data_IF_664073698671
#
_entry.id   IF_664073698671
#
_cell.length_a   1.000
_cell.length_b   1.000
_cell.length_c   1.000
_cell.angle_alpha   90.00
_cell.angle_beta   90.00
_cell.angle_gamma   90.00
#
_symmetry.space_group_name_H-M   'P 1'
#
loop_
_entity.id
_entity.type
_entity.pdbx_description
1 polymer ?
#
# COMPACT_ATOMS: atom_id res chain seq x y z
N UNK A 1 -13.45 37.53 18.29
CA UNK A 1 -11.78 38.20 17.05
C UNK A 1 -10.51 37.50 17.77
N UNK A 2 -9.91 36.63 17.55
CA UNK A 2 -9.24 36.66 15.86
C UNK A 2 -9.15 35.02 15.65
N UNK A 3 -9.48 34.27 14.37
CA UNK A 3 -9.09 33.28 13.88
C UNK A 3 -7.74 33.38 13.56
N UNK A 4 -6.88 33.11 13.62
CA UNK A 4 -5.70 32.99 13.19
C UNK A 4 -3.95 31.31 13.29
N UNK A 5 -5.37 30.37 13.45
CA UNK A 5 -4.58 29.69 13.97
C UNK A 5 -4.93 28.44 12.27
N UNK A 6 -5.67 28.78 11.75
CA UNK A 6 -5.81 27.79 10.08
C UNK A 6 -5.05 28.41 9.14
N UNK A 7 -4.19 29.20 9.32
CA UNK A 7 -3.09 29.69 7.92
C UNK A 7 -1.97 29.05 8.08
N UNK A 8 -1.72 28.88 9.61
CA UNK A 8 -0.11 28.27 9.40
C UNK A 8 0.11 26.61 8.97
N UNK A 9 -1.06 25.76 9.08
CA UNK A 9 -1.06 24.61 8.49
C UNK A 9 -1.14 24.29 7.53
N UNK A 10 -1.82 25.40 6.37
CA UNK A 10 -1.96 25.22 4.83
C UNK A 10 -0.31 26.04 4.48
N UNK A 11 0.58 27.13 4.87
CA UNK A 11 1.86 27.00 4.70
C UNK A 11 2.65 26.11 4.75
N UNK A 12 2.55 25.29 5.64
CA UNK A 12 3.94 24.26 5.92
C UNK A 12 3.50 23.04 4.89
N UNK A 13 1.98 22.94 4.33
CA UNK A 13 2.49 22.15 3.57
C UNK A 13 2.99 22.57 1.93
N UNK A 14 2.41 23.88 1.51
CA UNK A 14 2.72 24.37 0.89
C UNK A 14 4.90 23.89 0.31
N UNK A 15 5.30 23.93 1.64
CA UNK A 15 7.31 23.77 1.31
C UNK A 15 7.52 22.25 1.58
N UNK A 16 6.59 21.07 1.42
CA UNK A 16 7.20 20.16 1.37
C UNK A 16 7.05 19.09 0.10
N UNK A 17 6.55 19.84 -1.03
CA UNK A 17 6.65 18.77 -2.21
C UNK A 17 7.14 19.64 -3.53
N UNK A 18 7.81 20.48 -2.94
CA UNK A 18 9.11 20.90 -4.10
C UNK A 18 10.23 19.49 -3.24
N UNK A 19 11.11 18.86 -3.72
CA UNK A 19 12.57 18.25 -3.31
C UNK A 19 12.85 19.57 -2.83
N UNK A 20 12.46 20.40 -1.54
CA UNK A 20 13.32 21.40 -1.43
C UNK A 20 14.89 20.56 -0.63
N UNK A 21 15.82 21.08 -1.90
CA UNK A 21 17.36 20.71 -1.19
C UNK A 21 17.40 20.84 0.79
N UNK A 22 17.24 19.43 1.09
CA UNK A 22 17.51 19.97 2.70
C UNK A 22 19.07 19.96 2.67
N UNK A 23 19.55 21.01 3.46
CA UNK A 23 20.90 21.43 3.60
C UNK A 23 21.57 21.31 1.87
N UNK A 24 21.23 21.46 0.82
CA UNK A 24 21.86 21.21 -0.14
C UNK A 24 22.27 19.72 -0.54
N UNK A 25 21.14 18.43 -0.16
CA UNK A 25 21.33 17.67 -1.03
C UNK A 25 19.89 17.40 -1.73
N UNK A 26 19.74 16.27 -2.94
CA UNK A 26 18.50 16.00 -3.22
C UNK A 26 17.61 15.33 -2.44
N UNK A 27 17.81 15.03 -1.77
CA UNK A 27 17.16 13.57 -0.81
C UNK A 27 17.11 13.96 0.75
N UNK A 28 15.96 14.01 1.33
CA UNK A 28 16.06 14.63 3.16
C UNK A 28 16.10 13.24 4.20
N UNK A 29 16.71 12.39 3.68
CA UNK A 29 17.07 10.92 4.07
C UNK A 29 17.37 10.95 5.68
N UNK A 30 18.83 12.06 5.92
CA UNK A 30 19.01 12.17 7.11
C UNK A 30 18.57 12.81 8.34
N UNK A 31 17.62 13.68 7.98
CA UNK A 31 16.63 14.12 8.45
C UNK A 31 15.13 13.20 8.59
N UNK A 32 14.50 12.57 7.91
CA UNK A 32 13.68 11.85 7.94
C UNK A 32 13.95 10.86 8.92
N UNK A 33 15.18 10.02 9.09
CA UNK A 33 15.76 8.66 10.03
C UNK A 33 16.17 9.35 11.41
N UNK A 34 17.09 10.56 11.16
CA UNK A 34 17.58 11.32 12.34
C UNK A 34 16.57 11.55 13.29
N UNK A 35 15.79 12.11 12.85
CA UNK A 35 14.66 13.21 14.08
C UNK A 35 14.24 11.43 14.73
N UNK A 36 13.45 10.72 14.38
CA UNK A 36 13.19 9.74 15.06
C UNK A 36 14.11 8.84 15.56
N UNK A 37 15.21 8.76 15.17
CA UNK A 37 16.34 8.17 15.51
C UNK A 37 16.65 8.78 17.39
N UNK A 38 16.71 10.12 17.20
CA UNK A 38 17.36 10.46 18.72
C UNK A 38 15.88 10.92 19.73
N UNK A 39 14.42 11.07 18.96
CA UNK A 39 13.74 10.99 19.53
C UNK A 39 13.49 9.57 20.64
N UNK A 40 13.59 8.13 20.01
CA UNK A 40 13.93 6.65 20.77
C UNK A 40 15.18 6.92 21.24
N UNK A 41 16.13 7.14 21.35
CA UNK A 41 16.64 7.50 22.10
C UNK A 41 16.59 8.05 23.61
N UNK A 42 16.40 9.64 23.30
CA UNK A 42 15.76 10.26 24.07
C UNK A 42 14.53 9.74 25.53
N UNK A 43 14.17 8.86 24.56
CA UNK A 43 12.24 8.19 25.13
C UNK A 43 13.70 7.07 25.92
N UNK A 44 14.42 6.26 25.23
CA UNK A 44 14.77 5.36 26.01
C UNK A 44 15.64 5.48 27.32
N UNK A 45 16.49 6.88 27.05
CA UNK A 45 17.32 7.34 28.31
C UNK A 45 16.06 7.89 29.30
N UNK A 46 15.44 8.25 29.04
CA UNK A 46 14.12 8.44 30.10
C UNK A 46 13.88 7.48 30.71
N UNK A 47 13.11 6.93 29.68
CA UNK A 47 12.32 5.10 30.67
C UNK A 47 13.35 4.57 31.28
N UNK A 48 14.57 4.56 31.13
CA UNK A 48 16.00 3.81 31.97
C UNK A 48 16.09 4.54 32.90
N UNK A 49 16.19 6.20 33.32
CA UNK A 49 16.69 6.83 34.30
C UNK A 49 15.06 6.61 35.31
N UNK A 50 14.24 6.60 34.69
CA UNK A 50 12.83 6.71 35.86
C UNK A 50 12.66 4.76 36.38
N UNK A 51 13.29 3.84 35.61
CA UNK A 51 13.28 2.69 35.75
C UNK A 51 13.55 2.82 37.93
N UNK A 52 14.49 3.12 38.36
CA UNK A 52 14.69 3.23 39.45
C UNK A 52 13.56 3.25 40.42
N UNK A 53 12.43 4.05 40.00
CA UNK A 53 11.11 4.59 40.61
C UNK A 53 10.09 3.44 40.42
N UNK A 54 10.38 2.31 39.54
CA UNK A 54 9.31 1.29 39.73
C UNK A 54 9.62 0.07 40.40
N UNK A 55 8.18 0.31 40.58
CA UNK A 55 8.78 -1.64 41.78
C UNK A 55 8.73 -2.73 41.32
N UNK A 56 9.38 -3.08 40.87
CA UNK A 56 9.58 -4.65 40.39
C UNK A 56 8.99 -6.03 40.56
N UNK A 57 7.60 -6.45 40.45
CA UNK A 57 7.31 -7.50 41.32
C UNK A 57 8.21 -8.49 41.08
N UNK A 58 8.18 -9.44 41.92
CA UNK A 58 8.69 -10.69 40.87
C UNK A 58 7.95 -11.60 40.19
N UNK A 59 8.84 -12.56 39.31
CA UNK A 59 8.50 -12.77 38.23
C UNK A 59 7.56 -14.08 38.22
N UNK A 60 5.98 -13.36 38.00
CA UNK A 60 5.01 -14.24 37.69
C UNK A 60 5.16 -15.58 37.25
N UNK A 61 5.23 -16.85 37.54
CA UNK A 61 4.98 -18.29 36.49
C UNK A 61 4.60 -17.81 34.94
N UNK A 62 4.71 -18.30 34.01
CA UNK A 62 4.64 -18.09 32.49
C UNK A 62 3.11 -18.32 32.31
N UNK A 63 2.33 -17.72 32.54
CA UNK A 63 0.93 -17.87 32.05
C UNK A 63 0.67 -18.46 30.89
N UNK A 64 1.50 -18.51 29.55
CA UNK A 64 0.98 -19.09 28.36
C UNK A 64 1.87 -20.57 28.75
N UNK A 65 2.82 -20.59 29.08
CA UNK A 65 3.58 -22.23 29.61
C UNK A 65 1.89 -23.05 30.57
N UNK A 66 1.12 -22.52 31.22
CA UNK A 66 0.60 -22.76 32.41
C UNK A 66 -0.93 -23.44 31.48
N UNK A 67 -1.49 -22.27 30.54
CA UNK A 67 -2.49 -22.52 29.86
C UNK A 67 -2.39 -23.83 28.81
N UNK A 68 -0.95 -23.96 28.06
CA UNK A 68 -0.85 -24.91 27.42
C UNK A 68 -0.62 -25.84 27.56
N UNK A 69 -0.11 -26.12 28.91
CA UNK A 69 -0.26 -27.38 29.71
C UNK A 69 -1.06 -27.70 30.00
N UNK A 70 -1.99 -26.95 30.40
CA UNK A 70 -3.45 -27.08 30.82
C UNK A 70 -4.57 -27.68 29.28
N UNK A 71 -4.15 -26.91 28.41
CA UNK A 71 -4.95 -27.29 27.05
C UNK A 71 -4.14 -28.85 26.81
N UNK A 72 -3.13 -28.95 26.81
CA UNK A 72 -2.26 -30.32 25.98
C UNK A 72 -2.93 -31.24 26.98
N UNK A 73 -3.18 -30.97 28.72
CA UNK A 73 -3.47 -32.74 29.84
C UNK A 73 -5.07 -32.53 29.65
N UNK A 74 -5.76 -31.58 29.03
CA UNK A 74 -7.27 -31.47 29.12
C UNK A 74 -7.42 -32.57 27.57
N UNK A 75 -6.44 -32.02 26.33
CA UNK A 75 -6.71 -32.83 25.35
C UNK A 75 -6.16 -34.69 25.42
N UNK A 76 -5.12 -34.99 26.03
CA UNK A 76 -4.95 -36.43 26.35
C UNK A 76 -6.16 -36.74 27.17
N UNK A 77 -6.51 -36.18 28.42
CA UNK A 77 -7.66 -37.13 29.42
C UNK A 77 -8.90 -37.10 28.13
N UNK A 78 -9.45 -36.15 27.73
CA UNK A 78 -10.15 -35.91 26.65
C UNK A 78 -10.09 -37.71 25.69
N UNK A 79 -9.07 -37.81 25.16
CA UNK A 79 -8.69 -38.58 24.01
C UNK A 79 -8.88 -40.02 25.28
N UNK A 80 -8.23 -40.11 26.61
CA UNK A 80 -8.25 -41.65 27.74
C UNK A 80 -9.23 -41.60 28.17
N UNK A 81 -10.33 -40.50 28.44
CA UNK A 81 -11.24 -40.76 29.22
C UNK A 81 -12.42 -40.99 28.45
N UNK A 82 -13.67 -41.64 28.80
CA UNK A 82 -14.77 -42.63 28.02
C UNK A 82 -16.01 -41.62 28.73
N UNK A 83 -15.64 -40.89 29.73
CA UNK A 83 -17.16 -40.07 30.49
C UNK A 83 -17.63 -38.72 29.54
N UNK A 84 -18.46 -38.29 29.60
CA UNK A 84 -18.73 -37.04 28.52
C UNK A 84 -19.26 -36.10 29.45
N UNK A 85 -18.20 -35.14 29.03
CA UNK A 85 -18.19 -33.81 29.55
C UNK A 85 -18.49 -32.86 28.73
N UNK A 86 -19.47 -31.36 29.34
CA UNK A 86 -20.22 -30.58 28.31
C UNK A 86 -19.20 -29.93 27.29
N UNK A 87 -17.84 -29.86 27.77
CA UNK A 87 -17.01 -29.13 27.26
C UNK A 87 -15.27 -29.60 27.52
N UNK A 88 -15.00 -29.51 26.31
CA UNK A 88 -13.80 -30.60 26.41
C UNK A 88 -12.58 -30.29 27.34
N UNK A 89 -12.29 -29.09 27.93
CA UNK A 89 -11.43 -28.65 28.34
C UNK A 89 -11.70 -28.94 29.82
N UNK A 90 -12.81 -29.42 30.08
CA UNK A 90 -13.07 -29.95 31.73
C UNK A 90 -12.75 -31.33 32.08
N UNK A 91 -12.65 -31.79 30.67
CA UNK A 91 -11.29 -33.00 31.04
C UNK A 91 -10.24 -32.63 31.92
N UNK A 92 -9.69 -31.32 32.18
CA UNK A 92 -8.63 -31.04 32.88
C UNK A 92 -8.60 -31.62 34.05
N UNK A 93 -9.93 -30.92 34.80
CA UNK A 93 -10.48 -31.60 36.15
C UNK A 93 -11.10 -32.81 36.54
N UNK A 94 -10.42 -33.95 35.64
CA UNK A 94 -10.15 -35.35 35.68
C UNK A 94 -8.83 -36.08 36.12
N UNK A 95 -8.26 -35.17 36.22
CA UNK A 95 -7.07 -35.75 37.04
C UNK A 95 -6.46 -34.82 38.23
N UNK A 96 -7.14 -34.00 38.78
CA UNK A 96 -6.95 -33.39 39.41
C UNK A 96 -8.02 -33.27 40.68
N UNK A 97 -7.32 -33.19 41.68
CA UNK A 97 -8.26 -33.64 42.73
C UNK A 97 -8.00 -31.68 43.75
N UNK A 98 -8.89 -31.23 44.46
CA UNK A 98 -8.94 -29.68 44.48
C UNK A 98 -8.49 -29.60 45.78
N UNK A 99 -8.57 -30.55 47.09
CA UNK A 99 -8.22 -30.69 48.13
C UNK A 99 -6.96 -30.45 48.43
N UNK A 100 -6.01 -31.35 47.92
CA UNK A 100 -4.60 -31.32 47.71
C UNK A 100 -3.99 -30.43 46.94
N UNK A 101 -4.14 -29.67 45.97
CA UNK A 101 -3.29 -28.86 45.24
C UNK A 101 -3.53 -27.37 46.52
N UNK A 102 -1.85 -27.20 46.68
CA UNK A 102 -1.26 -25.93 47.60
C UNK A 102 -1.90 -25.02 46.80
N UNK A 103 -2.22 -24.49 45.85
CA UNK A 103 -2.72 -23.36 44.70
C UNK A 103 -4.12 -23.06 45.28
N UNK A 104 -4.79 -24.50 45.29
CA UNK A 104 -6.39 -24.27 45.48
C UNK A 104 -6.57 -23.99 46.93
N UNK A 105 -5.75 -24.27 47.78
CA UNK A 105 -5.73 -24.37 49.62
C UNK A 105 -5.62 -22.56 49.66
N UNK A 106 -4.41 -21.83 49.15
CA UNK A 106 -4.37 -20.27 48.94
C UNK A 106 -5.67 -19.67 48.53
N UNK A 107 -5.89 -20.39 47.45
CA UNK A 107 -7.25 -19.18 47.04
C UNK A 107 -8.37 -19.46 48.15
N UNK A 108 -8.46 -20.90 49.13
CA UNK A 108 -9.67 -20.76 49.70
C UNK A 108 -9.65 -19.35 51.13
N UNK A 109 -8.56 -19.57 51.46
CA UNK A 109 -7.93 -18.77 52.47
C UNK A 109 -8.32 -17.12 51.52
N UNK A 110 -8.12 -16.98 50.65
CA UNK A 110 -8.19 -15.63 49.91
C UNK A 110 -10.05 -15.27 49.69
N UNK A 111 -10.27 -16.52 49.76
CA UNK A 111 -12.08 -15.74 49.46
C UNK A 111 -12.67 -16.53 50.82
N UNK A 112 -11.96 -16.93 51.55
CA UNK A 112 -13.29 -17.54 52.29
C UNK A 112 -13.95 -18.71 52.48
N UNK A 113 -14.18 -18.58 51.77
CA UNK A 113 -14.94 -20.07 51.24
C UNK A 113 -14.30 -21.98 50.86
N UNK A 114 -14.78 -22.53 51.07
CA UNK A 114 -14.02 -24.05 51.27
C UNK A 114 -14.14 -24.58 49.99
N UNK A 115 -15.55 -24.26 49.06
CA UNK A 115 -16.11 -24.84 48.24
C UNK A 115 -15.49 -24.97 46.79
N UNK A 116 -14.66 -23.88 46.97
CA UNK A 116 -14.13 -23.16 45.51
C UNK A 116 -12.76 -23.54 45.08
N UNK A 117 -13.09 -24.26 43.66
CA UNK A 117 -11.62 -24.45 42.97
C UNK A 117 -11.28 -23.39 42.27
N UNK A 118 -9.79 -23.30 42.53
CA UNK A 118 -8.74 -22.17 41.80
C UNK A 118 -9.00 -22.84 40.45
N UNK A 119 -8.43 -23.90 40.22
CA UNK A 119 -8.20 -24.71 38.63
C UNK A 119 -9.42 -24.50 38.14
N UNK A 120 -10.68 -24.65 38.72
CA UNK A 120 -12.02 -24.73 38.04
C UNK A 120 -12.01 -23.30 37.22
N UNK A 121 -12.00 -22.27 37.89
CA UNK A 121 -12.12 -20.69 37.34
C UNK A 121 -11.20 -20.75 36.42
N UNK A 122 -9.79 -21.08 36.79
CA UNK A 122 -9.14 -20.65 35.91
C UNK A 122 -9.19 -21.27 34.14
N UNK A 123 -9.63 -22.99 34.12
CA UNK A 123 -10.28 -23.30 33.10
C UNK A 123 -11.54 -23.04 32.22
N UNK A 124 -12.91 -22.21 33.27
CA UNK A 124 -13.38 -21.49 32.64
C UNK A 124 -12.92 -19.94 32.30
N UNK A 125 -11.97 -19.58 32.22
CA UNK A 125 -11.26 -18.45 32.13
C UNK A 125 -10.46 -18.92 30.57
N UNK A 126 -9.95 -19.74 30.61
CA UNK A 126 -9.25 -20.14 29.17
C UNK A 126 -10.51 -20.55 28.43
N UNK A 127 -11.95 -20.93 28.84
CA UNK A 127 -12.96 -21.19 28.07
C UNK A 127 -13.68 -19.74 27.39
N UNK A 128 -13.60 -19.24 27.88
CA UNK A 128 -14.01 -17.75 28.04
C UNK A 128 -12.72 -16.79 26.82
N UNK A 129 -11.49 -16.87 27.18
CA UNK A 129 -10.26 -16.87 25.91
C UNK A 129 -10.71 -17.64 24.48
N UNK A 130 -10.71 -18.31 24.81
CA UNK A 130 -10.88 -19.41 23.49
C UNK A 130 -12.05 -18.84 22.85
N UNK A 131 -13.02 -18.68 23.30
CA UNK A 131 -14.28 -17.90 22.41
C UNK A 131 -14.00 -16.84 22.25
N UNK A 132 -12.94 -15.73 22.61
CA UNK A 132 -12.96 -14.68 22.60
C UNK A 132 -12.24 -14.51 20.88
N UNK A 133 -11.12 -15.39 21.28
CA UNK A 133 -10.06 -15.50 20.37
C UNK A 133 -10.88 -16.11 18.89
N UNK A 134 -11.68 -17.02 18.81
CA UNK A 134 -12.60 -17.49 17.60
C UNK A 134 -13.08 -15.87 17.03
N UNK A 135 -14.00 -15.08 18.05
CA UNK A 135 -14.27 -13.89 17.66
C UNK A 135 -13.42 -13.03 17.12
N UNK A 136 -12.15 -12.82 17.54
CA UNK A 136 -11.55 -12.33 16.90
C UNK A 136 -10.58 -12.52 15.66
N UNK A 137 -10.59 -13.62 14.85
CA UNK A 137 -10.54 -14.20 14.09
C UNK A 137 -10.23 -13.78 12.28
N UNK A 138 -11.95 -12.40 12.39
CA UNK A 138 -11.52 -11.98 11.28
C UNK A 138 -11.17 -10.39 11.26
N UNK A 139 -10.39 -10.07 12.39
CA UNK A 139 -9.31 -9.22 12.71
C UNK A 139 -7.85 -8.78 11.90
N UNK A 140 -7.36 -10.09 11.60
CA UNK A 140 -6.19 -10.35 11.18
C UNK A 140 -6.34 -9.91 9.50
N UNK A 141 -7.74 -10.57 9.04
CA UNK A 141 -8.00 -10.27 7.35
C UNK A 141 -8.54 -8.88 7.70
N UNK A 142 -8.64 -8.07 8.59
CA UNK A 142 -9.28 -6.76 8.02
C UNK A 142 -8.15 -5.88 8.24
N UNK A 143 -7.01 -6.23 9.11
CA UNK A 143 -5.48 -5.66 9.03
C UNK A 143 -5.01 -5.86 7.50
N UNK A 144 -5.23 -6.67 7.02
CA UNK A 144 -4.41 -7.42 5.84
C UNK A 144 -4.81 -6.73 4.38
N UNK A 145 -6.36 -6.31 4.58
CA UNK A 145 -7.30 -5.61 3.35
C UNK A 145 -6.70 -4.40 4.09
N UNK A 146 -6.77 -3.36 5.39
CA UNK A 146 -6.58 -2.07 5.59
C UNK A 146 -4.92 -2.13 4.80
N UNK A 147 -3.85 -2.41 5.14
CA UNK A 147 -2.48 -2.56 4.66
C UNK A 147 -2.72 -2.18 3.39
N UNK A 148 -3.74 -3.04 2.72
CA UNK A 148 -3.40 -2.65 0.98
C UNK A 148 -3.53 -0.66 0.85
N UNK A 149 -3.46 -0.14 1.51
CA UNK A 149 -4.21 1.32 1.11
C UNK A 149 -2.77 1.61 0.91
N UNK A 150 -1.38 1.30 1.83
CA UNK A 150 -0.02 1.75 1.63
C UNK A 150 0.29 1.54 0.33
N UNK A 151 0.08 0.74 0.10
CA UNK A 151 0.30 -0.14 -1.05
C UNK A 151 0.23 -0.52 -2.49
N UNK A 152 -1.03 -1.57 -2.34
CA UNK A 152 -1.93 -1.47 -3.78
C UNK A 152 -2.56 -0.20 -4.64
N UNK A 153 -3.00 0.25 -3.38
CA UNK A 153 -3.97 1.50 -3.86
C UNK A 153 -2.81 3.06 -4.31
N UNK A 154 -1.93 2.97 -3.35
CA UNK A 154 -1.05 3.66 -3.95
C UNK A 154 -0.31 3.60 -5.27
N UNK A 155 -0.03 2.32 -5.56
CA UNK A 155 0.41 1.64 -6.97
C UNK A 155 -1.32 2.30 -8.11
N UNK A 156 -2.30 2.07 -7.85
CA UNK A 156 -3.22 2.27 -8.54
C UNK A 156 -3.46 3.80 -8.82
N UNK A 157 -3.13 4.70 -7.67
CA UNK A 157 -2.77 6.03 -7.68
C UNK A 157 -2.34 6.56 -8.75
N UNK A 158 -0.72 6.48 -8.61
CA UNK A 158 0.20 6.37 -9.63
C UNK A 158 -0.60 6.08 -11.31
N UNK A 159 -1.05 5.30 -11.02
CA UNK A 159 -1.72 5.29 -12.74
C UNK A 159 -2.80 6.19 -12.85
N UNK A 160 -3.47 6.78 -11.92
CA UNK A 160 -4.51 7.57 -12.17
C UNK A 160 -4.02 9.55 -11.92
N UNK A 161 -4.53 10.15 -12.80
CA UNK A 161 -4.82 12.13 -12.93
C UNK A 161 -4.77 12.57 -11.83
N UNK A 162 -3.57 12.83 -11.25
CA UNK A 162 -3.79 13.09 -9.70
C UNK A 162 -3.26 14.94 -9.98
N UNK A 163 -4.17 16.06 -10.75
CA UNK A 163 -4.28 16.70 -10.67
C UNK A 163 -5.80 17.69 -10.28
N UNK A 164 -6.04 17.99 -9.18
CA UNK A 164 -7.23 18.06 -8.65
C UNK A 164 -7.68 19.60 -9.49
N UNK A 165 -6.72 20.60 -9.66
CA UNK A 165 -6.97 21.59 -10.10
C UNK A 165 -5.84 22.24 -11.32
N UNK A 166 -5.78 22.88 -11.81
CA UNK A 166 -4.90 23.30 -13.51
C UNK A 166 -3.68 24.33 -12.49
N UNK A 167 -3.67 24.47 -11.20
CA UNK A 167 -2.30 24.97 -9.81
C UNK A 167 -2.54 23.75 -9.38
N UNK A 168 -3.16 22.79 -8.70
CA UNK A 168 -3.12 21.85 -7.57
C UNK A 168 -2.57 20.46 -8.02
N UNK A 169 -1.82 19.62 -8.25
CA UNK A 169 -0.99 18.64 -8.39
C UNK A 169 -0.58 17.79 -7.02
N UNK A 170 -1.42 17.00 -6.63
CA UNK A 170 -1.42 15.78 -5.99
C UNK A 170 -0.72 14.88 -5.98
N UNK A 171 0.54 14.27 -5.17
CA UNK A 171 0.79 13.47 -5.57
C UNK A 171 0.28 12.25 -4.54
N UNK A 172 0.33 11.19 -5.17
CA UNK A 172 -0.06 9.35 -5.03
C UNK A 172 0.31 9.20 -3.67
N UNK A 173 1.59 9.58 -2.80
CA UNK A 173 1.81 8.64 -1.86
C UNK A 173 1.07 9.86 -0.87
N UNK A 174 0.83 11.66 -0.85
CA UNK A 174 0.19 11.82 0.09
C UNK A 174 -1.08 11.12 0.19
N UNK A 175 -2.00 10.79 -0.52
CA UNK A 175 -3.60 10.25 -0.25
C UNK A 175 -2.94 9.14 1.15
N UNK A 176 -1.98 9.10 1.78
CA UNK A 176 -2.05 8.64 2.38
C UNK A 176 -2.65 9.28 4.10
N UNK A 177 -2.13 10.61 3.65
CA UNK A 177 -2.78 11.43 4.75
C UNK A 177 -3.88 12.11 5.07
N UNK A 178 -4.95 11.79 4.39
CA UNK A 178 -6.16 11.80 3.98
C UNK A 178 -7.15 10.60 4.73
N UNK A 179 -6.31 9.45 5.50
CA UNK A 179 -6.82 8.48 6.11
C UNK A 179 -6.71 9.05 7.64
N UNK A 180 -5.78 9.83 7.85
CA UNK A 180 -5.50 10.15 9.64
C UNK A 180 -6.38 11.62 9.44
N UNK A 181 -6.64 12.50 8.57
CA UNK A 181 -7.61 13.27 8.86
C UNK A 181 -8.60 13.03 8.48
N UNK A 182 -9.54 12.02 7.75
CA UNK A 182 -10.59 11.74 7.90
C UNK A 182 -10.77 10.71 9.53
N UNK A 183 -9.91 9.95 10.11
CA UNK A 183 -9.98 9.82 10.91
C UNK A 183 -9.98 10.85 12.51
N UNK A 184 -9.47 11.75 12.47
CA UNK A 184 -9.44 12.74 12.97
C UNK A 184 -10.97 13.27 13.11
N UNK A 185 -11.56 13.53 11.87
CA UNK A 185 -12.84 14.13 11.63
C UNK A 185 -14.15 12.84 12.11
N UNK A 186 -14.00 11.64 11.87
CA UNK A 186 -14.87 10.46 11.87
C UNK A 186 -14.78 10.13 13.48
N UNK A 187 -14.03 10.28 14.01
CA UNK A 187 -14.20 9.61 15.67
C UNK A 187 -14.94 10.62 16.22
N UNK A 188 -14.85 12.21 16.49
CA UNK A 188 -16.21 12.62 16.85
C UNK A 188 -17.32 13.07 16.45
N UNK A 189 -17.26 12.85 14.63
CA UNK A 189 -18.86 12.32 14.30
C UNK A 189 -19.67 11.74 14.44
N UNK A 190 -19.22 10.23 14.71
CA UNK A 190 -19.57 8.78 14.97
C UNK A 190 -19.83 8.98 16.73
N UNK A 191 -18.85 9.62 17.52
CA UNK A 191 -19.37 9.62 18.90
C UNK A 191 -20.19 10.79 19.20
N UNK A 192 -20.23 11.64 18.32
CA UNK A 192 -21.27 13.33 19.08
C UNK A 192 -22.32 12.78 18.16
N UNK A 193 -22.77 12.56 17.07
CA UNK A 193 -23.71 12.47 16.34
C UNK A 193 -24.38 11.38 15.69
N UNK A 194 -23.51 10.44 15.53
CA UNK A 194 -24.10 8.89 14.69
C UNK A 194 -24.48 8.05 15.84
N UNK A 195 -23.82 7.55 16.75
CA UNK A 195 -23.87 6.68 18.00
C UNK A 195 -25.24 7.33 18.95
N UNK A 196 -25.34 8.39 19.15
CA UNK A 196 -26.33 8.94 19.87
C UNK A 196 -27.79 9.25 19.16
N UNK A 197 -27.92 9.34 17.42
CA UNK A 197 -28.67 8.82 16.66
C UNK A 197 -29.24 8.07 16.60
N UNK A 198 -28.25 6.46 16.55
CA UNK A 198 -28.42 5.40 16.24
C UNK A 198 -29.05 4.63 17.52
N UNK A 199 -28.31 5.25 18.66
CA UNK A 199 -29.08 4.46 20.32
C UNK A 199 -30.58 4.73 20.37
N UNK A 200 -31.10 6.28 19.61
CA UNK A 200 -32.49 5.82 19.84
C UNK A 200 -33.38 5.21 19.39
N UNK A 201 -32.86 4.53 17.93
CA UNK A 201 -33.54 3.36 17.07
C UNK A 201 -33.12 1.91 17.18
N UNK A 202 -32.05 1.86 18.06
CA UNK A 202 -31.62 0.58 18.16
C UNK A 202 -30.37 0.31 19.17
N UNK A 203 -30.23 -0.66 19.80
CA UNK A 203 -28.54 -1.18 20.87
C UNK A 203 -27.58 -1.13 20.28
N UNK A 204 -26.58 -0.30 19.86
CA UNK A 204 -25.80 -0.89 19.39
C UNK A 204 -24.72 -1.51 20.02
N UNK A 205 -24.38 -2.68 19.75
CA UNK A 205 -23.16 -3.44 20.69
C UNK A 205 -22.13 -3.50 20.01
N UNK A 206 -20.65 -3.26 20.96
CA UNK A 206 -19.28 -3.47 19.84
C UNK A 206 -19.25 -4.62 18.51
N UNK A 207 -19.86 -5.36 18.88
CA UNK A 207 -19.88 -6.29 18.06
C UNK A 207 -20.22 -6.14 16.44
N UNK A 208 -21.54 -5.51 16.81
CA UNK A 208 -22.40 -4.69 15.84
C UNK A 208 -21.30 -3.84 14.96
N UNK A 209 -20.60 -3.18 15.47
CA UNK A 209 -19.79 -2.02 14.90
C UNK A 209 -18.83 -2.30 14.19
N UNK A 210 -18.15 -3.72 14.63
CA UNK A 210 -17.51 -4.29 14.22
C UNK A 210 -17.75 -4.55 12.85
N UNK A 211 -19.01 -5.40 13.11
CA UNK A 211 -19.67 -6.58 11.25
C UNK A 211 -19.65 -4.95 10.44
N UNK A 212 -20.18 -3.95 10.71
CA UNK A 212 -21.04 -2.89 9.91
C UNK A 212 -19.41 -2.03 9.72
N UNK A 213 -18.44 -2.37 9.97
CA UNK A 213 -17.10 -1.77 9.68
C UNK A 213 -16.56 -2.24 8.87
N UNK A 214 -16.70 -3.97 8.44
CA UNK A 214 -15.98 -4.83 7.57
C UNK A 214 -17.21 -4.97 6.45
N UNK A 215 -18.56 -4.51 6.21
CA UNK A 215 -19.20 -4.57 5.18
C UNK A 215 -18.68 -3.26 4.38
N UNK A 216 -18.63 -2.17 4.67
CA UNK A 216 -17.95 -0.81 4.79
C UNK A 216 -16.66 -1.25 4.18
N UNK A 217 -15.66 -1.70 4.88
CA UNK A 217 -14.02 -2.23 3.99
C UNK A 217 -14.82 -2.70 2.67
N UNK A 218 -15.81 -4.14 2.67
CA UNK A 218 -15.82 -4.55 1.58
C UNK A 218 -16.13 -3.89 0.44
N UNK A 219 -17.47 -3.02 0.65
CA UNK A 219 -17.67 -2.08 -0.39
C UNK A 219 -16.70 -1.37 -0.76
N UNK A 220 -15.65 -0.62 -0.03
CA UNK A 220 -14.66 -0.07 -0.75
C UNK A 220 -13.65 -0.68 -1.67
N UNK A 221 -13.18 -2.00 -1.09
CA UNK A 221 -12.75 -2.61 -2.28
C UNK A 221 -13.63 -2.94 -3.56
N UNK A 222 -14.93 -3.11 -3.58
CA UNK A 222 -15.55 -3.09 -4.96
C UNK A 222 -15.27 -1.73 -5.78
N UNK A 223 -15.85 -0.55 -4.76
CA UNK A 223 -15.25 0.98 -5.54
C UNK A 223 -14.14 1.03 -6.15
N UNK A 224 -12.58 0.13 -5.14
CA UNK A 224 -11.73 0.48 -5.81
C UNK A 224 -11.41 -0.62 -6.44
N UNK A 225 -12.11 -1.72 -7.19
CA UNK A 225 -12.13 -2.55 -8.27
C UNK A 225 -12.60 -2.06 -9.75
N UNK A 226 -13.92 -1.54 -9.15
CA UNK A 226 -14.55 -0.54 -10.58
C UNK A 226 -13.30 0.31 -10.97
N UNK A 227 -12.89 1.09 -9.96
CA UNK A 227 -12.02 2.27 -10.63
C UNK A 227 -10.88 1.41 -11.50
N UNK A 228 -10.40 0.44 -10.66
CA UNK A 228 -9.51 -0.07 -11.76
C UNK A 228 -10.04 -0.28 -12.95
N UNK A 229 -10.88 -0.96 -12.93
CA UNK A 229 -11.75 -1.03 -14.66
C UNK A 229 -11.44 -0.26 -15.36
N UNK A 230 -11.36 1.46 -14.72
CA UNK A 230 -12.10 2.59 -15.38
C UNK A 230 -10.27 2.78 -15.37
N UNK A 231 -9.64 2.85 -14.93
CA UNK A 231 -8.33 3.12 -15.35
C UNK A 231 -7.53 2.08 -16.28
N UNK A 232 -7.35 0.42 -15.92
CA UNK A 232 -7.27 -0.17 -17.31
C UNK A 232 -7.68 0.41 -18.83
N UNK A 233 -8.98 1.14 -18.84
CA UNK A 233 -9.10 1.69 -20.12
C UNK A 233 -8.10 2.64 -20.46
N UNK A 234 -7.67 3.19 -19.66
CA UNK A 234 -6.74 4.54 -20.42
C UNK A 234 -5.22 4.44 -20.06
N UNK A 235 -5.00 3.04 -19.61
CA UNK A 235 -3.65 2.56 -19.73
C UNK A 235 -2.91 1.70 -20.88
N UNK A 236 -1.93 1.96 -21.52
CA UNK A 236 -1.17 1.91 -22.50
C UNK A 236 -1.37 -0.10 -22.30
N UNK A 237 -1.62 -0.60 -23.25
CA UNK A 237 -1.37 -2.07 -23.24
C UNK A 237 0.40 -2.31 -23.20
N UNK A 238 0.51 -3.47 -22.21
CA UNK A 238 2.18 -3.79 -22.85
C UNK A 238 2.07 -4.57 -23.77
N UNK A 239 3.38 -4.76 -24.26
CA UNK A 239 3.12 -5.67 -25.64
C UNK A 239 3.41 -6.96 -25.29
N UNK A 240 3.00 -7.76 -26.39
CA UNK A 240 3.22 -9.18 -25.91
C UNK A 240 4.25 -9.92 -26.38
N UNK A 241 4.85 -10.80 -26.35
CA UNK A 241 6.28 -10.87 -26.59
C UNK A 241 6.62 -11.50 -27.91
N UNK A 242 6.13 -11.13 -28.69
CA UNK A 242 5.99 -10.89 -30.21
C UNK A 242 5.42 -9.71 -30.52
N UNK A 243 5.56 -8.94 -29.68
CA UNK A 243 5.31 -6.78 -30.32
C UNK A 243 6.73 -6.21 -29.31
N UNK A 244 6.70 -5.63 -30.40
CA UNK A 244 7.08 -4.47 -29.95
C UNK A 244 6.77 -2.89 -29.73
N UNK A 245 6.35 -2.04 -28.74
CA UNK A 245 5.87 -0.88 -28.87
C UNK A 245 7.05 0.29 -29.40
N UNK A 246 6.77 0.96 -30.27
CA UNK A 246 7.52 2.24 -30.23
C UNK A 246 7.12 3.64 -30.14
N UNK A 247 6.88 4.49 -29.61
CA UNK A 247 6.96 5.96 -29.23
C UNK A 247 7.98 7.30 -29.78
N UNK A 248 7.58 7.95 -30.73
CA UNK A 248 8.50 8.69 -31.29
C UNK A 248 8.12 9.82 -30.82
N UNK A 249 9.17 10.88 -30.15
CA UNK A 249 9.58 11.82 -29.81
C UNK A 249 10.14 12.77 -30.44
N UNK A 250 9.53 14.00 -30.63
CA UNK A 250 9.71 14.59 -32.03
C UNK A 250 10.25 16.39 -30.70
N UNK A 251 11.63 16.37 -30.73
CA UNK A 251 12.24 17.49 -29.56
C UNK A 251 12.65 18.79 -30.37
N UNK A 252 12.29 18.48 -31.70
CA UNK A 252 12.83 20.22 -32.59
C UNK A 252 11.81 20.74 -32.45
N UNK A 253 11.97 22.21 -32.19
CA UNK A 253 11.34 23.42 -31.74
C UNK A 253 10.49 23.69 -32.65
N UNK A 254 10.85 23.45 -34.40
CA UNK A 254 9.82 24.34 -35.05
C UNK A 254 9.38 23.30 -36.41
N UNK A 255 9.90 22.16 -35.92
CA UNK A 255 9.74 20.73 -37.43
C UNK A 255 8.34 20.17 -36.77
N UNK A 256 7.83 19.83 -38.05
CA UNK A 256 7.16 18.50 -37.96
C UNK A 256 7.51 17.27 -38.62
N UNK A 257 7.49 16.36 -37.79
CA UNK A 257 8.27 15.27 -38.57
C UNK A 257 7.33 14.01 -38.92
N UNK A 258 7.09 13.53 -39.98
CA UNK A 258 6.48 12.18 -40.79
C UNK A 258 7.49 11.40 -40.56
N UNK A 259 7.13 10.63 -40.09
CA UNK A 259 7.42 9.17 -39.75
C UNK A 259 6.66 8.51 -40.80
N UNK A 260 7.19 7.47 -41.66
CA UNK A 260 6.95 6.10 -41.94
C UNK A 260 7.21 4.85 -42.38
N UNK A 261 6.97 4.15 -41.71
CA UNK A 261 7.31 2.70 -41.08
C UNK A 261 6.39 1.92 -42.62
N UNK A 262 6.83 1.03 -42.94
CA UNK A 262 6.75 -0.57 -43.90
C UNK A 262 5.75 -0.70 -43.57
N UNK A 263 4.64 -1.21 -44.54
CA UNK A 263 3.09 -1.09 -44.44
C UNK A 263 2.84 -0.94 -42.99
N UNK A 264 2.35 0.71 -43.03
CA UNK A 264 1.88 1.47 -41.75
C UNK A 264 1.29 2.85 -42.62
N UNK A 265 0.82 3.38 -41.85
CA UNK A 265 0.02 5.02 -42.43
C UNK A 265 1.37 5.81 -41.58
N UNK A 266 1.24 6.49 -42.87
CA UNK A 266 2.11 8.17 -42.66
C UNK A 266 1.48 8.69 -41.45
N UNK A 267 2.68 8.74 -40.29
CA UNK A 267 2.27 9.81 -38.85
C UNK A 267 2.64 11.07 -39.28
N UNK A 268 1.93 12.17 -38.43
CA UNK A 268 2.87 13.62 -38.29
C UNK A 268 2.90 13.68 -36.71
N UNK A 269 3.98 13.81 -36.42
CA UNK A 269 4.60 14.38 -35.09
C UNK A 269 4.65 16.12 -35.14
N UNK A 270 3.74 16.85 -34.44
CA UNK A 270 4.17 18.53 -34.26
C UNK A 270 5.28 18.44 -33.48
N UNK A 271 5.83 19.82 -33.32
CA UNK A 271 7.07 20.07 -32.64
C UNK A 271 6.96 20.46 -31.38
N UNK A 272 8.24 20.00 -30.81
CA UNK A 272 7.77 19.75 -29.08
C UNK A 272 7.31 18.79 -28.10
N UNK A 273 6.24 17.66 -29.59
CA UNK A 273 5.12 16.97 -28.82
C UNK A 273 5.77 15.01 -28.99
N UNK A 274 5.40 14.25 -28.00
CA UNK A 274 5.44 13.31 -28.04
C UNK A 274 4.32 12.25 -28.82
N UNK A 275 4.24 11.09 -29.48
CA UNK A 275 3.10 10.44 -29.63
C UNK A 275 2.85 9.61 -28.25
N UNK A 276 1.72 10.19 -27.28
CA UNK A 276 0.95 9.82 -26.17
C UNK A 276 -0.28 8.40 -26.50
N UNK A 277 0.17 7.41 -25.89
CA UNK A 277 -0.80 6.17 -26.17
C UNK A 277 -2.10 6.83 -25.13
N UNK A 278 -3.43 6.72 -25.87
CA UNK A 278 -4.30 7.10 -25.06
C UNK A 278 -5.77 6.41 -25.92
N UNK A 279 -5.68 5.18 -25.30
CA UNK A 279 -6.96 4.53 -25.83
C UNK A 279 -8.89 5.27 -26.28
N UNK A 280 -9.06 5.90 -25.23
CA UNK A 280 -10.23 7.03 -25.89
C UNK A 280 -10.15 8.27 -26.19
N UNK A 281 -8.42 8.34 -26.89
CA UNK A 281 -8.93 9.40 -27.86
C UNK A 281 -8.70 8.75 -29.15
N UNK A 282 -8.24 7.42 -29.40
CA UNK A 282 -7.91 6.49 -30.17
C UNK A 282 -6.52 7.09 -30.90
N UNK A 283 -5.29 8.00 -29.83
CA UNK A 283 -3.99 8.01 -30.26
C UNK A 283 -3.14 6.93 -29.93
N UNK A 284 -2.49 6.72 -30.75
CA UNK A 284 -1.99 5.10 -30.80
C UNK A 284 -0.94 5.22 -31.09
N UNK A 285 0.12 4.51 -30.14
CA UNK A 285 1.58 4.30 -30.45
C UNK A 285 1.98 3.37 -31.54
N UNK A 286 2.97 3.27 -31.95
CA UNK A 286 3.01 2.00 -33.32
C UNK A 286 3.42 1.12 -32.82
N UNK A 287 2.29 0.26 -32.72
CA UNK A 287 2.68 -1.28 -32.40
C UNK A 287 3.35 -2.09 -33.66
N UNK A 288 4.22 -2.50 -33.51
CA UNK A 288 5.63 -3.65 -34.60
C UNK A 288 5.15 -4.98 -34.11
N UNK A 289 5.21 -5.68 -34.53
CA UNK A 289 4.96 -7.32 -34.98
C UNK A 289 6.27 -7.70 -34.87
N UNK A 290 6.66 -8.77 -34.22
CA UNK A 290 8.13 -9.32 -34.72
C UNK A 290 7.88 -9.85 -36.24
N UNK A 291 8.66 -10.13 -37.25
CA UNK A 291 8.44 -10.58 -38.43
C UNK A 291 8.20 -12.14 -38.75
N UNK A 292 8.55 -13.08 -36.86
CA UNK A 292 8.64 -14.41 -37.07
C UNK A 292 8.23 -14.73 -35.60
N UNK A 293 7.43 -15.57 -34.98
CA UNK A 293 7.11 -15.74 -33.87
C UNK A 293 8.36 -16.53 -32.90
N UNK A 294 9.25 -16.65 -33.82
CA UNK A 294 10.59 -17.27 -32.73
C UNK A 294 11.66 -15.37 -33.08
N UNK A 295 11.72 -14.74 -33.95
CA UNK A 295 12.53 -13.64 -33.96
C UNK A 295 12.87 -13.12 -32.38
N UNK A 296 13.88 -13.19 -31.65
CA UNK A 296 14.04 -12.38 -30.51
C UNK A 296 14.48 -11.09 -30.41
N UNK A 297 14.99 -10.29 -32.04
CA UNK A 297 15.36 -9.14 -32.51
C UNK A 297 15.01 -9.01 -33.73
N UNK A 298 14.66 -7.99 -34.06
CA UNK A 298 14.45 -7.67 -35.57
C UNK A 298 14.36 -6.49 -35.70
N UNK A 299 15.02 -5.45 -37.22
CA UNK A 299 15.17 -4.28 -37.52
C UNK A 299 13.83 -3.91 -38.28
N UNK A 300 13.85 -2.24 -38.11
CA UNK A 300 12.54 -2.14 -38.75
C UNK A 300 13.11 -1.16 -39.55
N UNK A 301 13.42 -0.34 -40.64
CA UNK A 301 13.41 0.85 -41.82
C UNK A 301 12.41 2.26 -41.49
N UNK A 302 12.93 3.62 -40.74
CA UNK A 302 11.98 4.09 -41.20
C UNK A 302 12.47 5.24 -41.76
N UNK A 303 11.74 5.63 -42.59
CA UNK A 303 11.53 6.97 -43.02
C UNK A 303 11.04 8.37 -42.27
N UNK A 304 11.64 9.38 -42.48
CA UNK A 304 11.42 10.44 -41.92
C UNK A 304 11.79 11.35 -42.78
N UNK A 305 10.61 12.43 -42.66
CA UNK A 305 10.78 13.57 -43.51
C UNK A 305 10.33 14.74 -42.75
N UNK A 306 10.77 15.86 -42.98
CA UNK A 306 11.20 16.55 -41.91
C UNK A 306 10.57 17.96 -42.27
N UNK A 307 9.17 18.37 -42.23
CA UNK A 307 8.49 19.17 -42.88
C UNK A 307 8.46 20.82 -42.01
N UNK A 308 9.37 21.77 -42.50
CA UNK A 308 9.20 23.25 -42.30
C UNK A 308 10.56 23.59 -41.73
N UNK A 309 11.22 23.06 -41.72
CA UNK A 309 12.68 23.47 -40.77
C UNK A 309 13.52 23.94 -41.70
N UNK A 310 14.19 24.89 -41.02
CA UNK A 310 15.09 26.09 -41.43
C UNK A 310 16.69 25.15 -41.47
N UNK A 311 16.76 25.73 -43.18
CA UNK A 311 17.42 24.67 -43.85
C UNK A 311 19.05 24.09 -43.35
N UNK A 312 19.47 25.53 -42.14
CA UNK A 312 21.09 25.45 -41.80
C UNK A 312 21.39 24.45 -40.29
N UNK A 313 20.00 24.87 -39.87
CA UNK A 313 20.27 24.02 -38.15
C UNK A 313 19.80 22.54 -38.15
N UNK A 314 19.16 22.20 -39.29
CA UNK A 314 19.00 20.61 -39.55
C UNK A 314 19.91 19.94 -40.59
N UNK A 315 20.50 20.05 -41.18
CA UNK A 315 20.78 19.54 -42.35
C UNK A 315 21.62 17.98 -42.33
N UNK A 316 21.79 17.35 -41.01
CA UNK A 316 22.87 16.44 -41.20
C UNK A 316 22.06 15.70 -40.31
N UNK A 317 20.33 15.72 -40.14
CA UNK A 317 19.67 14.41 -39.67
C UNK A 317 19.47 13.54 -41.12
N UNK A 318 19.37 12.23 -40.39
CA UNK A 318 19.24 11.18 -41.07
C UNK A 318 17.59 11.29 -41.47
N UNK A 319 17.57 10.89 -42.96
CA UNK A 319 16.16 10.88 -43.60
C UNK A 319 15.60 8.79 -43.78
N UNK A 320 16.98 8.23 -42.89
CA UNK A 320 16.18 6.87 -42.86
C UNK A 320 17.02 6.23 -41.58
N UNK A 321 16.08 6.15 -40.99
CA UNK A 321 17.30 4.77 -39.63
C UNK A 321 16.62 3.91 -39.34
N UNK A 322 17.33 2.67 -39.02
CA UNK A 322 17.14 1.53 -38.35
C UNK A 322 16.59 1.42 -37.07
N UNK A 323 15.09 1.33 -37.20
CA UNK A 323 15.06 0.96 -35.42
C UNK A 323 15.34 -0.56 -34.88
N UNK A 324 16.30 -0.94 -33.89
CA UNK A 324 16.62 -2.20 -33.30
C UNK A 324 15.36 -2.67 -32.66
N UNK A 325 14.25 -3.64 -32.76
CA UNK A 325 13.42 -3.80 -31.79
C UNK A 325 13.79 -5.25 -31.37
N UNK A 326 13.26 -5.71 -29.95
CA UNK A 326 12.99 -6.96 -28.71
C UNK A 326 11.91 -6.62 -28.69
N UNK A 327 10.91 -7.63 -28.53
CA UNK A 327 10.00 -7.38 -27.15
C UNK A 327 10.33 -6.51 -25.51
N UNK A 328 8.65 -5.45 -26.03
CA UNK A 328 9.94 -4.26 -25.08
C UNK A 328 9.00 -2.29 -25.25
N UNK A 329 9.01 -2.00 -24.82
CA UNK A 329 8.92 -0.54 -25.25
C UNK A 329 9.86 0.25 -25.22
N UNK A 330 9.64 0.39 -26.43
CA UNK A 330 11.34 1.27 -27.12
C UNK A 330 10.58 3.01 -27.28
N UNK A 331 11.32 3.67 -27.31
CA UNK A 331 10.92 5.24 -27.89
C UNK A 331 12.74 5.55 -28.55
N UNK A 332 11.93 6.56 -29.90
CA UNK A 332 13.32 6.92 -30.51
C UNK A 332 12.82 8.52 -30.65
N UNK A 333 13.74 9.46 -30.03
CA UNK A 333 14.02 10.62 -30.03
C UNK A 333 14.68 11.65 -31.11
N UNK A 334 13.87 12.20 -31.29
CA UNK A 334 14.49 12.88 -32.38
C UNK A 334 14.80 14.33 -32.03
N UNK A 335 16.51 14.88 -32.22
CA UNK A 335 16.63 16.16 -31.65
C UNK A 335 17.48 16.43 -32.59
N UNK A 336 18.00 17.82 -32.43
CA UNK A 336 18.76 18.72 -33.62
C UNK A 336 20.21 17.76 -33.53
N UNK A 337 20.79 17.22 -32.68
CA UNK A 337 22.33 16.46 -32.72
C UNK A 337 21.85 15.36 -33.59
N UNK A 338 20.44 14.43 -33.31
CA UNK A 338 20.55 12.90 -34.30
C UNK A 338 19.64 12.51 -33.90
N UNK A 339 19.19 11.08 -34.36
CA UNK A 339 18.10 10.59 -33.86
C UNK A 339 19.10 9.46 -32.94
N UNK A 340 18.10 9.12 -31.86
CA UNK A 340 18.82 8.21 -30.87
C UNK A 340 16.92 7.20 -30.46
N UNK A 341 17.70 5.67 -30.68
CA UNK A 341 16.76 4.90 -29.78
C UNK A 341 17.35 4.86 -28.49
N UNK A 342 16.09 4.35 -27.39
CA UNK A 342 16.42 3.75 -26.33
C UNK A 342 15.20 2.68 -25.46
N UNK A 343 15.21 1.97 -24.70
CA UNK A 343 14.62 1.02 -24.43
C UNK A 343 14.02 1.25 -23.17
N UNK A 344 12.75 1.56 -23.24
CA UNK A 344 11.79 2.23 -21.72
C UNK A 344 11.58 0.68 -21.15
N UNK A 345 12.08 0.48 -19.63
CA UNK A 345 11.79 -0.09 -18.53
C UNK A 345 10.19 -0.14 -18.58
N UNK A 346 9.13 -0.92 -18.78
CA UNK A 346 7.91 -0.61 -18.09
C UNK A 346 7.98 -1.09 -16.24
N UNK A 347 8.82 -1.87 -16.33
CA UNK A 347 8.90 -2.12 -14.81
C UNK A 347 9.19 -0.45 -13.65
N UNK A 348 8.20 -0.74 -12.97
CA UNK A 348 8.04 0.66 -11.63
C UNK A 348 9.60 0.77 -11.23
N UNK A 349 10.09 1.65 -11.32
CA UNK A 349 11.92 2.31 -10.71
C UNK A 349 11.73 1.41 -9.61
N UNK A 350 12.36 0.32 -9.07
CA UNK A 350 12.76 -0.26 -7.38
C UNK A 350 13.75 0.95 -6.54
N UNK A 351 13.44 1.75 -6.00
CA UNK A 351 13.97 2.00 -4.90
C UNK A 351 15.16 2.76 -5.45
N UNK A 352 15.42 4.36 -5.65
CA UNK A 352 16.68 4.98 -5.26
C UNK A 352 17.66 5.97 -6.38
N UNK A 353 16.37 5.62 -7.54
CA UNK A 353 17.40 6.41 -8.59
C UNK A 353 15.98 7.31 -8.57
N UNK A 354 16.32 8.07 -8.14
CA UNK A 354 15.30 9.44 -8.48
C UNK A 354 15.50 9.63 -9.93
N UNK A 355 14.43 10.28 -10.85
CA UNK A 355 14.35 10.26 -12.15
C UNK A 355 14.50 9.10 -13.08
N UNK A 356 13.79 9.37 -14.54
CA UNK A 356 13.35 8.51 -15.55
C UNK A 356 14.72 7.90 -15.73
N UNK A 357 15.00 6.67 -15.62
CA UNK A 357 15.97 5.67 -15.98
C UNK A 357 15.85 5.89 -17.56
N UNK A 358 16.00 6.89 -18.44
CA UNK A 358 16.43 6.70 -19.90
C UNK A 358 17.35 6.03 -19.84
N UNK A 359 17.96 4.92 -19.79
CA UNK A 359 18.93 3.96 -20.50
C UNK A 359 19.10 3.78 -21.35
#
# INVERSE_FOLDING_TARGET
>A
MNCRFATCAFVWQRKIDLAQPCLGQDSCYPLAFGVPAILMILATCLFMAGSFWYKKPPPKENIFAEVSRAMVQAFINKHRSKDKQEHWLDHYLDTHVCESDPKCLDYHVEIGNKNVCQKKSFINDIKSLLRVIIMFLPVPMFWALYDQQGSIWLIQGIQMDCRLSDTMLLLPDQMQTLNAVLILLFIPFFETIVYPLTSKCFVITPLRKMVVGGLLASLSFLVTGLVQLSVNKTLPTLPASDEAYVSMWNQLDTCSVVVTFPNLDQYTIKANVSMIDNRKTKETSIHIKAPSTKATAWTVPITLEYKGCTPDKYKNLPTKFDVQLISGIFFVAISPSGVYQGKADPSKPTQGTGEFSLG
#
